data_IF_657701376256
#
_entry.id   IF_657701376256
#
_cell.length_a   1.000
_cell.length_b   1.000
_cell.length_c   1.000
_cell.angle_alpha   90.00
_cell.angle_beta   90.00
_cell.angle_gamma   90.00
#
_symmetry.space_group_name_H-M   'P 1'
#
loop_
_entity.id
_entity.type
_entity.pdbx_description
1 polymer ?
#
# COMPACT_ATOMS: atom_id res chain seq x y z
N UNK A 1 19.62 30.28 -32.54
CA UNK A 1 20.26 29.33 -32.08
C UNK A 1 20.54 29.41 -30.51
N UNK A 2 19.90 29.71 -29.68
CA UNK A 2 19.67 29.85 -28.54
C UNK A 2 18.69 28.83 -27.27
N UNK A 3 17.78 28.84 -28.20
CA UNK A 3 16.85 28.05 -27.84
C UNK A 3 16.91 26.47 -28.09
N UNK A 4 17.37 25.77 -29.19
CA UNK A 4 17.81 24.47 -28.98
C UNK A 4 18.94 24.10 -28.07
N UNK A 5 19.44 24.96 -27.87
CA UNK A 5 20.83 24.46 -26.92
C UNK A 5 20.10 24.17 -25.44
N UNK A 6 19.66 25.28 -24.68
CA UNK A 6 18.29 25.17 -23.54
C UNK A 6 17.76 23.94 -23.90
N UNK A 7 17.27 23.28 -24.52
CA UNK A 7 16.47 22.22 -24.72
C UNK A 7 17.25 20.67 -25.13
N UNK A 8 18.04 21.11 -25.66
CA UNK A 8 19.31 19.76 -25.61
C UNK A 8 19.70 19.57 -23.74
N UNK A 9 20.30 20.71 -23.68
CA UNK A 9 20.73 20.72 -22.02
C UNK A 9 19.44 20.21 -21.13
N UNK A 10 18.36 20.80 -21.06
CA UNK A 10 17.52 20.24 -20.26
C UNK A 10 17.08 18.99 -20.59
N UNK A 11 17.12 18.46 -21.54
CA UNK A 11 16.91 17.02 -22.49
C UNK A 11 18.06 16.12 -21.38
N UNK A 12 19.59 16.45 -22.30
CA UNK A 12 20.66 15.94 -21.19
C UNK A 12 21.00 15.88 -19.54
N UNK A 13 20.09 16.84 -18.90
CA UNK A 13 19.78 17.03 -17.62
C UNK A 13 18.56 15.67 -16.99
N UNK A 14 17.21 15.67 -17.70
CA UNK A 14 16.26 14.76 -17.55
C UNK A 14 17.07 13.47 -17.41
N UNK A 15 17.69 13.26 -18.79
CA UNK A 15 18.91 11.93 -19.07
C UNK A 15 19.29 11.65 -17.95
N UNK A 16 20.20 12.38 -17.73
CA UNK A 16 21.28 12.28 -16.48
C UNK A 16 20.50 11.73 -14.96
N UNK A 17 19.42 12.61 -14.67
CA UNK A 17 18.67 12.39 -13.51
C UNK A 17 17.94 10.78 -13.77
N UNK A 18 17.22 10.57 -14.70
CA UNK A 18 16.73 9.11 -14.89
C UNK A 18 18.15 8.05 -14.93
N UNK A 19 19.02 8.41 -15.16
CA UNK A 19 20.05 7.32 -14.58
C UNK A 19 20.72 7.36 -13.17
N UNK A 20 20.79 8.52 -12.91
CA UNK A 20 20.82 8.68 -11.14
C UNK A 20 20.12 7.56 -10.37
N UNK A 21 18.92 7.81 -10.65
CA UNK A 21 17.40 7.00 -10.05
C UNK A 21 17.87 5.78 -10.44
N UNK A 22 17.99 5.03 -11.60
CA UNK A 22 18.15 3.30 -12.12
C UNK A 22 19.76 3.37 -11.23
N UNK A 23 20.58 3.91 -10.69
CA UNK A 23 21.59 3.80 -10.27
C UNK A 23 20.99 3.40 -8.84
N UNK A 24 20.51 4.11 -8.22
CA UNK A 24 19.60 3.65 -7.04
C UNK A 24 18.76 2.49 -6.92
N UNK A 25 18.14 2.70 -7.79
CA UNK A 25 17.34 1.31 -8.10
C UNK A 25 18.01 0.37 -8.26
N UNK A 26 19.78 0.62 -8.59
CA UNK A 26 20.01 -0.61 -8.88
C UNK A 26 21.02 -1.35 -7.77
N UNK A 27 21.34 -0.68 -6.51
CA UNK A 27 22.03 -0.73 -5.42
C UNK A 27 21.27 -1.26 -4.28
N UNK A 28 19.65 -1.53 -4.48
CA UNK A 28 18.96 -2.53 -3.92
C UNK A 28 18.67 -3.94 -4.44
N UNK A 29 19.80 -4.47 -5.11
CA UNK A 29 19.73 -5.59 -5.67
C UNK A 29 18.99 -6.81 -4.80
N UNK A 30 18.44 -8.14 -4.66
CA UNK A 30 17.84 -8.89 -4.15
C UNK A 30 18.82 -9.33 -2.92
N UNK A 31 20.32 -9.49 -3.21
CA UNK A 31 21.00 -9.86 -2.36
C UNK A 31 21.20 -8.45 -1.15
N UNK A 32 21.37 -7.67 -2.05
CA UNK A 32 22.12 -6.42 -0.91
C UNK A 32 20.48 -6.02 -0.23
N UNK A 33 18.88 -6.08 -0.62
CA UNK A 33 18.50 -6.36 0.82
C UNK A 33 18.20 -7.43 1.71
N UNK A 34 18.75 -8.56 1.01
CA UNK A 34 18.55 -9.80 2.02
C UNK A 34 19.90 -9.86 2.62
N UNK A 35 21.02 -8.98 2.51
CA UNK A 35 22.14 -9.30 3.15
C UNK A 35 22.18 -8.05 4.08
N UNK A 36 21.40 -7.10 4.01
CA UNK A 36 21.36 -5.84 4.72
C UNK A 36 20.16 -6.09 5.79
N UNK A 37 19.31 -7.27 5.94
CA UNK A 37 18.42 -7.38 6.72
C UNK A 37 19.29 -8.62 7.28
N UNK A 38 20.25 -9.82 7.02
CA UNK A 38 20.55 -10.29 7.49
C UNK A 38 21.89 -10.13 8.19
N UNK A 39 22.60 -9.14 7.84
CA UNK A 39 23.95 -7.83 8.38
C UNK A 39 23.08 -7.10 9.61
N UNK A 40 22.45 -7.08 9.64
CA UNK A 40 21.09 -6.30 10.75
C UNK A 40 20.79 -7.12 11.77
N UNK A 41 20.38 -8.45 11.73
CA UNK A 41 19.81 -9.26 12.44
C UNK A 41 21.25 -9.94 13.22
N UNK A 42 22.81 -10.24 12.57
CA UNK A 42 23.84 -10.89 12.96
C UNK A 42 24.20 -9.54 14.33
N UNK A 43 24.38 -7.90 14.12
CA UNK A 43 24.53 -7.50 15.55
C UNK A 43 23.71 -7.89 16.31
N UNK A 44 21.84 -7.88 16.25
CA UNK A 44 21.43 -8.28 17.27
C UNK A 44 21.18 -9.69 17.62
N UNK A 45 21.39 -10.52 16.87
CA UNK A 45 21.75 -12.12 17.57
C UNK A 45 23.05 -11.98 19.09
N UNK A 46 23.90 -11.39 17.99
CA UNK A 46 25.39 -11.41 19.27
C UNK A 46 25.74 -10.47 20.28
N UNK A 47 23.75 -9.13 20.23
CA UNK A 47 23.76 -8.66 21.94
C UNK A 47 22.57 -9.68 22.58
N UNK A 48 22.18 -10.50 21.80
CA UNK A 48 21.49 -11.48 22.69
C UNK A 48 22.20 -12.27 23.26
N UNK A 49 23.25 -12.66 22.72
CA UNK A 49 24.56 -13.93 23.07
C UNK A 49 25.14 -12.93 24.08
N UNK A 50 25.16 -12.04 24.34
CA UNK A 50 26.03 -11.21 25.28
C UNK A 50 24.85 -11.31 26.37
N UNK A 51 23.75 -10.55 26.30
CA UNK A 51 22.87 -10.37 27.60
C UNK A 51 22.59 -11.97 28.13
N UNK A 52 22.54 -13.18 27.45
CA UNK A 52 22.37 -14.52 27.59
C UNK A 52 23.89 -15.04 28.76
N UNK A 53 24.51 -14.32 28.27
CA UNK A 53 26.09 -14.64 29.61
C UNK A 53 25.76 -13.79 30.88
N UNK A 54 24.94 -13.21 30.85
CA UNK A 54 24.34 -11.83 32.26
C UNK A 54 23.32 -12.31 33.17
N UNK A 55 22.50 -13.25 32.34
CA UNK A 55 20.76 -13.87 33.21
C UNK A 55 21.52 -15.40 34.05
N UNK A 56 21.30 -14.88 35.01
CA UNK A 56 21.31 -16.12 35.99
C UNK A 56 19.64 -17.36 35.92
N UNK A 57 20.38 -18.31 35.55
CA UNK A 57 19.37 -19.57 35.63
C UNK A 57 17.71 -19.33 36.01
N UNK A 58 16.95 -19.32 34.86
CA UNK A 58 15.38 -19.32 35.21
C UNK A 58 15.09 -18.94 34.26
N UNK A 59 15.30 -17.76 33.27
CA UNK A 59 14.74 -16.93 32.33
C UNK A 59 14.58 -17.77 30.89
N UNK A 60 13.50 -17.99 30.36
CA UNK A 60 13.66 -18.47 28.92
C UNK A 60 14.10 -17.74 27.82
N UNK A 61 14.50 -18.41 27.46
CA UNK A 61 15.65 -17.70 26.05
C UNK A 61 14.33 -16.80 25.42
N UNK A 62 15.19 -15.94 24.49
CA UNK A 62 14.48 -14.80 23.57
C UNK A 62 13.63 -16.15 22.50
N UNK A 63 14.65 -16.71 21.91
CA UNK A 63 13.89 -17.42 21.10
C UNK A 63 12.65 -18.58 21.14
N UNK A 64 12.66 -18.96 22.73
CA UNK A 64 11.29 -19.22 22.55
C UNK A 64 10.40 -18.84 23.02
N UNK A 65 10.49 -17.63 23.53
CA UNK A 65 9.65 -16.21 23.82
C UNK A 65 9.39 -15.96 22.46
N UNK A 66 9.76 -15.79 21.57
CA UNK A 66 9.62 -15.39 20.04
C UNK A 66 8.67 -16.50 19.29
N UNK A 67 8.54 -17.79 19.58
CA UNK A 67 8.23 -18.96 19.07
C UNK A 67 6.81 -19.42 19.90
N UNK A 68 6.75 -18.96 21.06
CA UNK A 68 5.68 -18.61 21.97
C UNK A 68 4.51 -17.38 21.99
N UNK A 69 5.21 -16.34 21.32
CA UNK A 69 4.02 -15.45 20.82
C UNK A 69 4.21 -15.36 19.31
N UNK A 70 4.52 -15.87 18.72
CA UNK A 70 4.49 -15.91 16.49
C UNK A 70 2.93 -16.24 16.03
N UNK A 71 2.53 -17.19 17.01
CA UNK A 71 1.01 -17.87 16.38
C UNK A 71 0.02 -16.59 16.89
N UNK A 72 -0.03 -15.92 17.93
CA UNK A 72 -0.75 -15.05 18.26
C UNK A 72 -0.52 -13.74 17.37
N UNK A 73 1.09 -13.26 17.13
CA UNK A 73 1.06 -12.59 16.59
C UNK A 73 0.64 -11.99 14.77
N UNK A 74 0.41 -13.66 14.39
CA UNK A 74 0.47 -13.86 12.97
C UNK A 74 -0.85 -14.38 12.39
N UNK A 75 -1.61 -15.15 13.73
CA UNK A 75 -3.17 -15.42 13.38
C UNK A 75 -4.18 -14.48 14.29
N UNK A 76 -3.65 -13.85 15.29
CA UNK A 76 -4.35 -13.49 16.58
C UNK A 76 -4.87 -14.14 17.62
N UNK A 77 -5.85 -13.84 18.13
CA UNK A 77 -6.37 -14.84 20.01
C UNK A 77 -7.29 -15.69 18.80
N UNK A 78 -7.77 -16.92 19.75
CA UNK A 78 -8.20 -18.16 19.35
C UNK A 78 -9.81 -17.37 19.10
N UNK A 79 -10.42 -16.40 18.85
CA UNK A 79 -11.67 -16.13 19.32
C UNK A 79 -12.08 -14.58 18.40
N UNK A 80 -10.87 -14.18 18.19
CA UNK A 80 -10.74 -12.79 17.30
C UNK A 80 -10.24 -12.82 16.10
N UNK A 81 -10.75 -12.32 14.83
CA UNK A 81 -9.36 -12.54 13.68
C UNK A 81 -8.60 -11.00 13.76
N UNK A 82 -7.10 -11.51 14.10
CA UNK A 82 -6.45 -10.19 14.05
C UNK A 82 -5.08 -10.67 13.81
N UNK A 83 -3.93 -9.93 14.02
CA UNK A 83 -2.64 -9.74 13.92
C UNK A 83 -2.21 -9.48 12.34
N UNK A 84 -1.16 -10.62 11.60
CA UNK A 84 -0.91 -10.31 10.59
C UNK A 84 -1.88 -10.56 9.78
N UNK A 85 -2.38 -11.81 9.58
CA UNK A 85 -3.57 -12.05 9.08
C UNK A 85 -4.58 -10.80 8.64
N UNK A 86 -5.01 -10.15 9.79
CA UNK A 86 -6.21 -8.99 9.97
C UNK A 86 -5.24 -7.85 9.01
N UNK A 87 -3.69 -7.39 9.07
CA UNK A 87 -3.32 -6.55 8.11
C UNK A 87 -3.46 -7.01 6.76
N UNK A 88 -2.97 -8.18 6.17
CA UNK A 88 -3.30 -8.64 5.56
C UNK A 88 -4.93 -8.32 4.58
N UNK A 89 -5.69 -8.90 5.38
CA UNK A 89 -7.49 -9.01 4.78
C UNK A 89 -7.78 -7.29 4.75
N UNK A 90 -7.69 -6.40 5.89
CA UNK A 90 -7.57 -5.14 6.04
C UNK A 90 -7.29 -4.37 4.49
N UNK A 91 -5.55 -4.50 4.15
CA UNK A 91 -5.51 -4.12 3.10
C UNK A 91 -5.91 -4.70 1.87
N UNK A 92 -6.31 -5.92 1.69
CA UNK A 92 -7.04 -6.25 0.48
C UNK A 92 -8.41 -5.72 0.45
N UNK A 93 -9.23 -5.34 1.34
CA UNK A 93 -10.25 -5.07 1.49
C UNK A 93 -10.36 -3.62 1.10
N UNK A 94 -9.40 -3.13 1.90
CA UNK A 94 -9.39 -1.33 1.76
C UNK A 94 -9.00 -0.98 0.32
N UNK A 95 -7.91 -1.86 -0.80
CA UNK A 95 -7.45 -1.80 -2.02
C UNK A 95 -8.57 -2.07 -2.74
N UNK A 96 -9.55 -2.85 -2.65
CA UNK A 96 -10.99 -3.24 -3.19
C UNK A 96 -12.03 -2.42 -3.16
N UNK A 97 -12.01 -1.27 -2.23
CA UNK A 97 -12.66 -0.55 -2.17
C UNK A 97 -12.66 0.56 -2.79
N UNK A 98 -11.19 0.90 -2.17
CA UNK A 98 -10.92 2.19 -2.48
C UNK A 98 -10.43 2.03 -4.75
N UNK A 99 -10.20 1.08 -4.90
CA UNK A 99 -10.42 0.56 -6.54
C UNK A 99 -11.73 0.65 -7.09
N UNK A 100 -12.47 0.16 -6.87
CA UNK A 100 -13.76 0.35 -7.12
C UNK A 100 -14.35 1.89 -7.13
N UNK A 101 -14.03 2.94 -6.14
CA UNK A 101 -14.63 4.36 -6.02
C UNK A 101 -13.38 5.33 -7.10
N UNK A 102 -12.49 4.32 -6.63
CA UNK A 102 -11.36 5.63 -7.89
C UNK A 102 -11.45 5.35 -9.11
N UNK A 103 -11.84 4.42 -9.45
CA UNK A 103 -12.51 3.87 -10.62
C UNK A 103 -13.93 4.86 -11.27
N UNK A 104 -14.23 4.72 -10.50
CA UNK A 104 -15.92 5.70 -10.67
C UNK A 104 -14.97 7.21 -10.84
N UNK A 105 -14.15 7.83 -9.49
CA UNK A 105 -13.94 8.81 -10.01
C UNK A 105 -12.79 9.28 -10.89
N UNK A 106 -11.74 8.54 -11.03
CA UNK A 106 -11.12 8.70 -12.06
C UNK A 106 -11.78 8.48 -13.38
N UNK A 107 -12.56 8.09 -13.86
CA UNK A 107 -13.48 8.09 -15.54
C UNK A 107 -14.64 9.31 -14.74
N UNK A 108 -14.75 9.78 -13.84
CA UNK A 108 -15.36 11.00 -13.48
C UNK A 108 -14.35 12.21 -13.67
N UNK A 109 -13.38 12.39 -13.74
CA UNK A 109 -12.69 13.33 -14.21
C UNK A 109 -12.20 13.59 -15.35
N UNK A 110 -12.36 12.18 -16.60
CA UNK A 110 -12.23 12.69 -17.65
C UNK A 110 -13.68 12.96 -18.22
N UNK A 111 -14.15 13.31 -17.90
CA UNK A 111 -15.99 13.57 -18.28
C UNK A 111 -15.82 14.68 -19.00
N UNK A 112 -16.69 14.84 -19.97
CA UNK A 112 -17.22 16.50 -20.64
C UNK A 112 -18.03 17.10 -20.12
N UNK A 113 -18.54 16.50 -19.35
CA UNK A 113 -19.88 17.32 -18.51
C UNK A 113 -18.17 18.15 -17.39
N UNK A 114 -18.52 19.48 -16.71
CA UNK A 114 -17.20 20.04 -16.82
C UNK A 114 -17.64 20.18 -15.15
N UNK A 115 -19.18 20.04 -14.41
CA UNK A 115 -19.46 19.90 -13.25
C UNK A 115 -19.30 18.89 -12.71
N UNK A 116 -19.33 17.44 -13.32
CA UNK A 116 -18.83 15.85 -12.86
C UNK A 116 -17.26 16.28 -12.51
N UNK A 117 -16.60 16.80 -13.66
CA UNK A 117 -15.15 16.49 -14.05
C UNK A 117 -14.69 17.85 -12.67
N UNK A 118 -15.03 18.77 -12.30
CA UNK A 118 -14.72 19.32 -11.61
C UNK A 118 -15.09 18.41 -9.99
N UNK A 119 -16.02 18.28 -9.47
CA UNK A 119 -16.18 17.40 -8.25
C UNK A 119 -15.80 16.11 -8.29
N UNK A 120 -15.17 15.29 -9.36
CA UNK A 120 -14.32 14.24 -9.26
C UNK A 120 -13.28 14.85 -8.94
N UNK A 121 -12.84 15.50 -9.43
CA UNK A 121 -11.47 16.52 -9.32
C UNK A 121 -11.18 16.94 -8.02
N UNK A 122 -11.89 17.80 -7.72
CA UNK A 122 -12.23 18.54 -6.35
C UNK A 122 -11.68 16.70 -4.88
N UNK A 123 -12.48 16.25 -5.07
CA UNK A 123 -12.84 15.40 -4.19
C UNK A 123 -11.63 14.06 -4.23
N UNK A 124 -11.20 13.68 -5.18
CA UNK A 124 -9.81 13.52 -5.49
C UNK A 124 -8.32 14.43 -4.98
N UNK A 125 -8.56 15.33 -5.58
CA UNK A 125 -7.15 16.35 -4.65
C UNK A 125 -7.75 16.48 -2.92
N UNK A 126 -8.84 16.77 -2.25
CA UNK A 126 -9.24 16.31 -1.23
C UNK A 126 -8.39 15.03 -0.19
N UNK A 127 -8.96 14.00 -0.84
CA UNK A 127 -8.18 12.85 -0.32
C UNK A 127 -6.80 12.50 -0.32
N UNK A 128 -5.87 12.92 -1.43
CA UNK A 128 -5.31 12.69 -2.09
C UNK A 128 -4.15 13.19 -0.93
N UNK A 129 -4.51 14.52 -0.55
CA UNK A 129 -3.42 15.34 -0.10
C UNK A 129 -4.03 15.56 2.10
N UNK A 130 -4.74 14.91 1.75
CA UNK A 130 -4.86 14.87 3.68
C UNK A 130 -4.48 13.44 3.80
N UNK A 131 -3.83 13.90 5.23
CA UNK A 131 -3.00 12.56 6.15
C UNK A 131 -3.90 11.50 6.64
N UNK A 132 -3.61 10.30 6.42
CA UNK A 132 -3.44 9.00 6.47
C UNK A 132 -4.27 8.73 7.95
N UNK A 133 -3.90 9.00 8.66
CA UNK A 133 -4.40 8.68 10.36
C UNK A 133 -5.40 9.75 10.46
N UNK A 134 -5.36 11.14 10.24
CA UNK A 134 -6.30 11.85 10.63
C UNK A 134 -7.76 11.34 9.48
N UNK A 135 -7.66 10.86 8.37
CA UNK A 135 -8.92 10.10 7.83
C UNK A 135 -9.57 8.81 8.64
N UNK A 136 -8.69 7.97 9.29
CA UNK A 136 -8.85 6.80 9.71
C UNK A 136 -9.54 7.10 10.93
N UNK A 137 -9.02 8.09 11.80
CA UNK A 137 -9.90 8.60 13.04
C UNK A 137 -11.07 9.07 12.29
N UNK A 138 -10.95 9.79 11.56
CA UNK A 138 -12.32 10.44 11.13
C UNK A 138 -13.72 9.33 10.70
N UNK A 139 -13.44 8.60 10.06
CA UNK A 139 -13.96 7.66 9.67
C UNK A 139 -14.38 6.74 10.61
N UNK A 140 -13.56 6.28 11.48
CA UNK A 140 -13.67 5.44 13.24
C UNK A 140 -14.54 6.45 14.17
N UNK A 141 -14.18 7.71 14.09
CA UNK A 141 -15.27 8.26 14.87
C UNK A 141 -16.36 8.49 14.27
N UNK A 142 -16.64 9.19 13.29
CA UNK A 142 -17.94 9.47 12.50
C UNK A 142 -18.93 8.15 12.64
N UNK A 143 -18.30 6.62 11.87
CA UNK A 143 -19.07 6.06 12.03
C UNK A 143 -19.46 4.90 12.81
N UNK A 144 -21.59 4.78 13.13
CA UNK A 144 -21.14 3.81 14.16
C UNK A 144 -21.07 2.76 14.62
N UNK A 145 -21.10 2.53 16.01
CA UNK A 145 -20.87 1.16 16.12
C UNK A 145 -21.39 -0.41 15.21
N UNK A 146 -23.07 0.58 15.37
CA UNK A 146 -24.03 -0.37 14.53
C UNK A 146 -24.35 0.45 13.47
N UNK A 147 -24.89 -1.18 12.87
CA UNK A 147 -26.01 -0.21 11.32
C UNK A 147 -27.30 -0.99 12.12
N UNK A 148 -28.28 -0.59 11.56
CA UNK A 148 -29.58 -0.51 11.76
C UNK A 148 -30.30 -0.70 10.38
N UNK A 149 -30.03 -2.21 9.77
CA UNK A 149 -30.69 -2.23 8.84
C UNK A 149 -32.14 -3.24 9.02
N UNK A 150 -33.12 -2.55 8.16
CA UNK A 150 -34.60 -3.47 8.50
C UNK A 150 -34.96 -3.63 9.56
N UNK A 151 -34.14 -3.06 10.53
CA UNK A 151 -34.66 -3.67 12.11
C UNK A 151 -33.97 -4.71 12.31
N UNK A 152 -32.29 -5.09 12.19
CA UNK A 152 -31.73 -5.72 12.43
C UNK A 152 -30.40 -4.59 12.74
N UNK A 153 -29.80 -5.13 13.89
CA UNK A 153 -28.53 -4.26 14.36
C UNK A 153 -27.77 -5.19 14.10
N UNK A 154 -26.65 -5.05 12.88
CA UNK A 154 -25.39 -5.55 12.51
C UNK A 154 -23.99 -5.06 13.43
N UNK A 155 -23.38 -5.31 14.23
CA UNK A 155 -22.42 -4.75 14.46
C UNK A 155 -21.29 -4.80 13.89
N UNK A 156 -20.51 -3.56 13.70
CA UNK A 156 -19.20 -3.20 12.46
C UNK A 156 -18.64 -3.46 13.22
N UNK A 157 -17.65 -4.57 12.85
CA UNK A 157 -15.85 -4.60 13.61
C UNK A 157 -15.33 -3.27 13.90
N UNK A 158 -14.12 -3.01 14.02
CA UNK A 158 -13.00 -1.87 13.83
C UNK A 158 -12.11 -1.81 12.21
N UNK A 159 -11.96 -3.25 12.62
CA UNK A 159 -10.82 -3.66 11.00
C UNK A 159 -12.14 -3.07 10.20
N UNK A 160 -13.22 -3.41 10.03
CA UNK A 160 -13.96 -2.92 8.98
C UNK A 160 -14.11 -1.65 8.55
N UNK A 161 -14.64 -0.83 9.69
CA UNK A 161 -14.42 0.67 9.69
C UNK A 161 -12.79 1.13 9.25
N UNK A 162 -11.82 0.62 9.64
CA UNK A 162 -10.53 0.67 9.32
C UNK A 162 -9.98 0.62 7.74
N UNK A 163 -10.30 -0.67 7.33
CA UNK A 163 -10.37 -0.74 5.97
C UNK A 163 -11.28 0.52 4.77
N UNK A 164 -12.44 1.17 5.59
CA UNK A 164 -12.92 1.97 4.76
C UNK A 164 -11.72 2.99 4.86
N UNK A 165 -11.61 3.50 6.03
CA UNK A 165 -10.67 4.53 6.64
C UNK A 165 -9.43 4.60 5.75
N UNK A 166 -8.59 3.72 5.45
CA UNK A 166 -7.64 3.05 4.26
C UNK A 166 -8.00 3.21 2.86
N UNK A 167 -9.08 2.87 2.96
CA UNK A 167 -9.97 2.85 1.27
C UNK A 167 -9.85 4.48 0.77
N UNK A 168 -10.25 5.22 1.76
CA UNK A 168 -10.20 6.87 1.15
C UNK A 168 -8.96 7.27 0.42
N UNK A 169 -7.64 7.50 0.84
CA UNK A 169 -6.54 8.03 0.52
C UNK A 169 -6.13 7.19 -1.37
N UNK A 170 -6.83 5.86 -0.80
CA UNK A 170 -6.54 4.71 -1.81
C UNK A 170 -7.10 5.23 -3.33
N UNK A 171 -8.53 5.74 -3.29
CA UNK A 171 -9.78 5.69 -3.96
C UNK A 171 -9.08 6.95 -4.59
N UNK A 172 -8.69 7.91 -4.02
CA UNK A 172 -7.79 8.97 -4.75
C UNK A 172 -6.78 9.21 -5.50
N UNK A 173 -6.00 8.00 -5.14
CA UNK A 173 -4.74 7.90 -5.93
C UNK A 173 -4.99 6.90 -6.95
N UNK A 174 -5.90 6.11 -6.98
CA UNK A 174 -6.56 4.82 -8.10
C UNK A 174 -6.95 6.07 -9.21
N UNK A 175 -7.74 7.38 -8.83
CA UNK A 175 -8.68 7.90 -9.97
C UNK A 175 -7.38 8.59 -10.34
N UNK A 176 -6.78 8.95 -9.92
CA UNK A 176 -5.21 9.61 -10.90
C UNK A 176 -4.50 8.72 -11.81
N UNK A 177 -4.42 7.50 -11.16
CA UNK A 177 -4.02 6.01 -12.22
C UNK A 177 -4.94 5.82 -13.38
N UNK A 178 -6.18 5.64 -13.21
CA UNK A 178 -7.01 5.56 -14.04
C UNK A 178 -6.96 6.98 -14.82
N UNK A 179 -7.35 7.96 -14.26
CA UNK A 179 -7.00 9.13 -15.36
C UNK A 179 -5.72 9.12 -16.02
N UNK A 180 -4.84 9.08 -15.57
CA UNK A 180 -3.10 8.84 -15.78
C UNK A 180 -3.30 7.91 -17.09
N UNK A 181 -3.66 6.80 -16.83
CA UNK A 181 -3.79 5.74 -17.96
C UNK A 181 -4.65 5.88 -19.08
N UNK A 182 -5.84 6.75 -18.93
CA UNK A 182 -6.52 7.15 -19.97
C UNK A 182 -6.02 8.20 -21.03
N UNK A 183 -5.37 9.05 -20.51
CA UNK A 183 -4.76 10.03 -21.30
C UNK A 183 -3.12 9.49 -21.31
N UNK A 184 -2.74 8.53 -21.45
CA UNK A 184 -1.82 8.15 -21.49
C UNK A 184 -1.29 7.27 -23.27
N UNK A 185 -2.97 7.44 -23.64
CA UNK A 185 -3.85 6.42 -24.86
C UNK A 185 -3.23 7.42 -26.20
N UNK A 186 -2.42 7.11 -27.43
CA UNK A 186 -2.77 7.91 -28.26
C UNK A 186 -3.87 8.96 -28.46
N UNK A 187 -4.12 10.07 -29.04
CA UNK A 187 -5.02 10.73 -29.61
C UNK A 187 -5.16 9.94 -30.90
N UNK A 188 -4.08 9.50 -31.78
CA UNK A 188 -4.73 9.01 -32.83
C UNK A 188 -5.70 7.84 -32.90
N UNK A 189 -5.63 6.71 -31.95
CA UNK A 189 -6.99 5.69 -31.68
C UNK A 189 -7.89 6.80 -30.92
N UNK A 190 -8.43 7.63 -30.32
CA UNK A 190 -9.37 8.38 -30.54
C UNK A 190 -10.11 8.91 -31.99
N UNK A 191 -8.81 9.65 -32.74
CA UNK A 191 -9.22 10.17 -33.71
C UNK A 191 -9.90 9.12 -35.19
N UNK A 192 -9.08 7.50 -35.05
CA UNK A 192 -9.67 6.71 -35.54
C UNK A 192 -10.43 6.09 -35.42
N UNK A 193 -10.62 5.72 -33.88
CA UNK A 193 -12.19 5.13 -33.50
C UNK A 193 -13.55 6.29 -33.75
N UNK A 194 -13.38 7.95 -33.83
CA UNK A 194 -14.25 8.64 -34.31
C UNK A 194 -14.88 8.53 -35.62
N UNK A 195 -13.44 8.46 -36.60
CA UNK A 195 -13.71 8.42 -37.82
C UNK A 195 -14.23 6.91 -38.69
N UNK A 196 -14.43 6.01 -38.00
CA UNK A 196 -15.21 4.44 -37.78
C UNK A 196 -17.19 4.59 -37.16
N UNK A 197 -17.13 6.19 -36.73
CA UNK A 197 -18.10 6.69 -36.20
C UNK A 197 -18.76 5.86 -35.14
N UNK A 198 -17.84 5.72 -34.07
CA UNK A 198 -18.05 5.37 -33.04
C UNK A 198 -18.31 6.47 -31.46
N UNK A 199 -18.89 6.66 -31.02
CA UNK A 199 -19.41 7.41 -29.47
C UNK A 199 -18.18 7.54 -28.33
N UNK A 200 -18.07 8.74 -27.99
CA UNK A 200 -16.81 8.63 -27.16
C UNK A 200 -17.28 7.65 -26.23
N UNK A 201 -18.22 7.28 -25.86
CA UNK A 201 -18.91 5.79 -24.70
C UNK A 201 -18.05 4.35 -25.46
N UNK A 202 -18.57 4.20 -26.71
CA UNK A 202 -18.47 3.25 -27.00
C UNK A 202 -16.33 2.99 -27.46
N UNK A 203 -16.16 4.23 -27.94
CA UNK A 203 -14.87 4.66 -27.90
C UNK A 203 -14.22 3.72 -26.21
N UNK A 204 -14.40 4.91 -25.55
CA UNK A 204 -14.00 4.66 -23.81
C UNK A 204 -14.47 3.20 -23.19
N UNK A 205 -15.25 2.37 -23.45
CA UNK A 205 -15.51 1.17 -23.52
C UNK A 205 -15.18 -0.12 -23.72
N UNK A 206 -15.07 0.07 -25.25
CA UNK A 206 -14.90 -1.14 -26.07
C UNK A 206 -13.15 -0.71 -26.81
N UNK A 207 -12.64 0.28 -26.32
CA UNK A 207 -11.19 0.31 -27.32
C UNK A 207 -10.30 1.13 -26.23
N UNK A 208 -10.59 2.04 -25.53
CA UNK A 208 -9.76 2.78 -24.24
C UNK A 208 -9.31 2.11 -23.24
N UNK A 209 -10.49 1.29 -22.48
CA UNK A 209 -10.51 0.85 -20.82
C UNK A 209 -9.56 -0.45 -20.83
N UNK A 210 -10.00 -1.19 -22.15
CA UNK A 210 -9.36 -2.55 -22.05
C UNK A 210 -7.43 -2.50 -21.77
N UNK A 211 -6.92 -1.35 -23.04
CA UNK A 211 -6.13 -0.99 -23.05
C UNK A 211 -5.31 -0.66 -21.53
N UNK A 212 -6.01 0.49 -20.88
CA UNK A 212 -5.82 1.37 -19.88
C UNK A 212 -5.40 0.53 -18.83
N UNK A 213 -6.52 -1.13 -18.52
CA UNK A 213 -6.20 -2.02 -17.30
C UNK A 213 -4.37 -2.69 -17.16
N UNK A 214 -4.12 -2.80 -18.18
CA UNK A 214 -2.58 -3.11 -18.58
C UNK A 214 -2.08 -2.55 -18.30
N UNK A 215 -1.89 -1.03 -18.14
CA UNK A 215 -1.24 0.03 -17.82
C UNK A 215 -1.45 0.49 -16.82
N UNK A 216 -2.57 0.41 -15.88
CA UNK A 216 -2.58 0.58 -14.62
C UNK A 216 -2.76 -0.29 -13.55
N UNK A 217 -2.10 -1.39 -14.01
CA UNK A 217 -1.20 -3.06 -13.05
C UNK A 217 0.13 -2.66 -12.66
N UNK A 218 0.44 -1.98 -12.89
CA UNK A 218 2.07 -1.58 -12.25
C UNK A 218 2.07 -0.67 -11.07
N UNK A 219 1.49 0.30 -11.28
CA UNK A 219 0.78 1.68 -10.63
C UNK A 219 0.01 0.97 -9.55
N UNK A 220 -1.04 0.04 -9.66
CA UNK A 220 -2.11 -0.32 -8.99
C UNK A 220 -1.31 -1.23 -7.62
N UNK A 221 -0.57 -2.20 -8.30
CA UNK A 221 0.40 -3.54 -7.67
C UNK A 221 1.19 -2.40 -6.69
N UNK A 222 1.91 -1.21 -7.04
CA UNK A 222 3.19 -0.52 -6.41
C UNK A 222 2.09 -0.16 -4.87
N UNK A 223 0.80 1.09 -5.34
CA UNK A 223 -0.31 0.94 -4.14
C UNK A 223 -0.52 0.08 -3.24
N UNK A 224 -0.79 -1.37 -3.52
CA UNK A 224 -1.14 -2.19 -2.94
C UNK A 224 -0.09 -2.16 -1.92
N UNK A 225 1.36 -2.65 -2.27
CA UNK A 225 2.34 -2.91 -1.11
C UNK A 225 2.60 -1.16 -0.26
N UNK A 226 2.23 -0.21 -0.71
CA UNK A 226 2.64 0.98 0.25
C UNK A 226 1.29 1.00 1.17
N UNK A 227 0.07 0.41 0.77
CA UNK A 227 -1.35 0.47 1.29
C UNK A 227 -0.93 -0.76 2.46
N UNK A 228 -0.44 -1.96 2.66
CA UNK A 228 -0.24 -2.68 2.75
C UNK A 228 1.12 -2.59 4.17
N UNK A 229 2.21 -1.83 3.66
CA UNK A 229 2.93 -1.20 4.74
C UNK A 229 2.54 -0.18 5.60
N UNK A 230 1.34 0.52 5.35
CA UNK A 230 0.43 1.54 6.04
C UNK A 230 -0.51 1.08 7.08
N UNK A 231 -0.88 -0.43 6.95
CA UNK A 231 -1.87 -1.25 7.35
C UNK A 231 -1.55 -0.90 9.11
N UNK A 232 -0.43 -1.27 9.77
CA UNK A 232 0.14 -0.76 11.42
C UNK A 232 -0.31 0.31 11.60
N UNK A 233 -0.99 1.41 10.47
CA UNK A 233 -1.73 2.58 11.63
C UNK A 233 -2.79 2.30 11.74
N UNK A 234 -3.87 0.95 11.88
CA UNK A 234 -4.70 0.55 12.63
C UNK A 234 -4.66 0.62 13.92
N UNK A 235 -3.58 0.02 14.20
CA UNK A 235 -3.27 -0.28 15.62
C UNK A 235 -3.29 1.14 16.67
N UNK A 236 -3.13 2.01 16.20
CA UNK A 236 -3.17 3.47 17.08
C UNK A 236 -5.02 3.69 17.16
N UNK A 237 -5.62 2.97 16.29
CA UNK A 237 -7.09 3.30 16.90
C UNK A 237 -7.73 2.26 17.48
N UNK A 238 -6.84 1.29 18.04
CA UNK A 238 -7.35 0.24 19.01
C UNK A 238 -7.82 -0.91 18.11
N UNK A 239 -7.22 -1.29 16.91
CA UNK A 239 -7.49 -3.01 16.46
C UNK A 239 -6.70 -3.94 16.55
N UNK A 240 -6.96 -5.08 17.04
CA UNK A 240 -5.85 -6.06 17.34
C UNK A 240 -4.99 -6.22 16.09
N UNK A 241 -4.58 -5.19 15.35
CA UNK A 241 -3.36 -6.30 14.45
C UNK A 241 -1.95 -6.72 15.06
N UNK A 242 -1.12 -6.96 14.18
CA UNK A 242 -0.28 -7.09 14.06
C UNK A 242 1.11 -6.61 15.16
N UNK A 243 0.92 -5.25 15.02
CA UNK A 243 1.77 -4.69 15.77
C UNK A 243 1.32 -3.99 17.38
N UNK A 244 -0.50 -4.13 17.48
CA UNK A 244 -0.85 -4.32 18.68
C UNK A 244 -0.82 -5.54 19.37
N UNK A 245 -1.07 -6.94 18.97
CA UNK A 245 -0.60 -7.92 19.33
C UNK A 245 0.56 -7.92 20.09
N UNK A 246 2.23 -7.69 19.00
CA UNK A 246 3.14 -7.29 19.57
C UNK A 246 3.51 -6.61 20.75
N UNK A 247 3.03 -5.56 20.85
CA UNK A 247 3.06 -4.51 22.03
C UNK A 247 2.67 -5.02 23.21
N UNK A 248 1.28 -6.19 22.98
CA UNK A 248 0.83 -6.44 24.16
C UNK A 248 1.32 -7.60 24.89
N UNK A 249 2.39 -8.33 23.64
CA UNK A 249 3.19 -9.54 24.37
C UNK A 249 4.56 -8.81 24.86
N UNK A 250 4.62 -7.98 24.47
CA UNK A 250 5.59 -6.89 25.02
C UNK A 250 5.51 -6.59 26.68
N UNK A 251 4.05 -6.04 26.94
CA UNK A 251 3.25 -5.70 27.60
C UNK A 251 2.99 -6.59 28.58
N UNK A 252 3.00 -8.29 27.90
CA UNK A 252 3.24 -9.19 29.74
C UNK A 252 4.01 -9.94 29.49
N UNK A 253 5.50 -9.73 29.12
CA UNK A 253 6.56 -10.62 29.39
C UNK A 253 7.47 -9.67 30.62
N UNK A 254 7.21 -8.06 30.19
CA UNK A 254 7.70 -7.15 31.24
C UNK A 254 9.85 -7.23 30.88
N UNK A 255 9.58 -7.15 29.49
CA UNK A 255 11.28 -7.60 29.16
C UNK A 255 11.77 -6.87 28.35
N UNK A 256 12.74 -5.89 28.75
CA UNK A 256 13.28 -4.70 27.78
C UNK A 256 14.21 -5.67 26.65
N UNK A 257 14.92 -6.66 27.22
CA UNK A 257 15.35 -7.69 25.77
C UNK A 257 14.54 -8.25 24.60
N UNK A 258 13.53 -7.92 24.95
CA UNK A 258 12.28 -8.86 24.28
C UNK A 258 11.78 -8.26 23.15
N UNK A 259 12.24 -6.45 23.24
CA UNK A 259 11.66 -5.28 22.45
C UNK A 259 12.25 -5.27 21.10
N UNK A 260 13.55 -5.43 21.00
CA UNK A 260 14.60 -5.22 19.47
C UNK A 260 13.97 -6.96 19.18
N UNK A 261 14.05 -7.83 19.55
CA UNK A 261 13.57 -8.87 18.59
C UNK A 261 12.28 -9.41 18.08
N UNK A 262 11.27 -8.94 19.38
CA UNK A 262 9.64 -8.81 18.73
C UNK A 262 9.40 -8.08 17.59
N UNK A 263 10.09 -6.47 17.48
CA UNK A 263 9.73 -5.75 16.42
C UNK A 263 10.49 -5.91 15.13
N UNK A 264 12.16 -6.39 15.09
CA UNK A 264 12.48 -7.22 14.48
C UNK A 264 11.65 -8.68 13.07
N UNK A 265 11.26 -9.50 14.48
CA UNK A 265 10.00 -10.19 13.34
C UNK A 265 8.67 -10.13 12.98
N UNK A 266 8.71 -8.94 13.59
CA UNK A 266 7.27 -7.87 12.59
C UNK A 266 7.88 -7.44 11.59
N UNK A 267 8.64 -6.39 11.81
CA UNK A 267 9.48 -6.09 10.08
C UNK A 267 9.57 -7.37 9.16
N UNK A 268 10.20 -8.55 9.63
CA UNK A 268 10.57 -9.66 8.87
C UNK A 268 9.13 -10.44 8.48
N UNK A 269 8.11 -10.33 8.98
CA UNK A 269 6.56 -10.83 8.34
C UNK A 269 6.45 -9.90 7.63
N UNK A 270 6.86 -8.10 7.47
CA UNK A 270 6.12 -7.38 7.02
C UNK A 270 6.80 -7.45 5.91
N UNK A 271 8.28 -7.22 5.85
CA UNK A 271 9.35 -7.55 4.61
C UNK A 271 8.98 -9.34 3.40
N UNK A 272 8.96 -10.11 4.20
CA UNK A 272 8.57 -11.31 3.47
C UNK A 272 7.34 -11.82 2.83
N UNK A 273 6.07 -10.49 3.34
CA UNK A 273 5.12 -10.92 2.47
C UNK A 273 5.14 -9.39 1.25
N UNK A 274 5.50 -7.96 1.66
CA UNK A 274 5.39 -7.39 0.72
C UNK A 274 7.01 -6.98 -0.44
N UNK A 275 7.53 -7.80 0.13
CA UNK A 275 9.02 -8.09 -0.87
C UNK A 275 8.57 -8.47 -2.30
N UNK A 276 7.79 -9.22 -2.52
CA UNK A 276 7.62 -10.77 -3.66
C UNK A 276 6.95 -9.86 -4.67
N UNK A 277 5.78 -9.21 -3.69
CA UNK A 277 5.06 -8.20 -4.29
C UNK A 277 5.65 -7.04 -5.21
N UNK A 278 6.58 -6.50 -4.14
CA UNK A 278 7.53 -5.46 -5.24
C UNK A 278 7.94 -6.02 -6.08
N UNK A 279 8.98 -7.33 -5.95
CA UNK A 279 9.28 -7.77 -7.44
C UNK A 279 8.73 -7.88 -8.39
N UNK A 280 7.37 -8.42 -8.10
CA UNK A 280 6.61 -8.85 -9.10
C UNK A 280 5.95 -7.65 -9.75
N UNK A 281 5.67 -6.46 -8.87
CA UNK A 281 5.72 -5.43 -9.94
C UNK A 281 6.81 -4.38 -10.59
N UNK A 282 7.69 -4.68 -10.30
CA UNK A 282 9.57 -4.44 -11.24
C UNK A 282 9.02 -4.87 -12.35
N UNK A 283 8.84 -6.20 -12.41
CA UNK A 283 8.73 -6.89 -13.34
C UNK A 283 7.45 -7.13 -14.24
N UNK A 284 6.41 -6.87 -13.63
CA UNK A 284 5.27 -5.82 -14.77
C UNK A 284 5.16 -4.86 -15.10
N UNK A 285 6.11 -3.69 -14.53
CA UNK A 285 6.56 -2.59 -14.70
C UNK A 285 7.41 -2.44 -16.23
N UNK A 286 8.77 -3.62 -16.45
CA UNK A 286 9.30 -3.66 -17.16
C UNK A 286 8.84 -4.52 -18.42
N UNK A 287 7.69 -5.34 -18.28
CA UNK A 287 7.04 -5.81 -19.41
C UNK A 287 5.80 -4.86 -20.03
N UNK A 288 5.13 -4.12 -19.03
CA UNK A 288 4.37 -3.51 -19.92
C UNK A 288 4.84 -1.96 -19.91
N UNK A 289 5.69 -1.74 -19.81
CA UNK A 289 6.70 -0.43 -20.33
C UNK A 289 6.57 -0.34 -21.69
N UNK A 290 5.87 -0.35 -22.28
CA UNK A 290 5.47 0.58 -23.85
C UNK A 290 6.85 1.50 -24.09
N UNK A 291 7.78 1.46 -24.68
CA UNK A 291 8.66 2.18 -25.38
C UNK A 291 7.72 3.38 -26.01
N UNK A 292 7.70 4.68 -25.50
CA UNK A 292 6.93 5.37 -26.38
C UNK A 292 8.13 6.37 -27.27
#
# INVERSE_FOLDING_TARGET
>A
MTSLEACVRESKARISAAASGERFASAFTPTAAFVILVACAIPILTLEARAQLQSTVGTQSVLQSLIKWFPLILFGPPREFGGFALNIAVSFLAMALGTAVGIVLGLGQISIHRPLRNLAWALTQFFRNAPWLVLLFFVMLLTPFQIRLFGFSIPLPGWLKASVGLSLPIMANMSEIVRGAVNSIPTAQWESAESLAFTRLQTLWRIILPQCVRRMIPPWMNWYAILTMATPLISIVGVNDAMTLTQDALSAEQRTDLLMPMYSLLLALFFLYCYPIARWTLWLERKYAVKI
#
